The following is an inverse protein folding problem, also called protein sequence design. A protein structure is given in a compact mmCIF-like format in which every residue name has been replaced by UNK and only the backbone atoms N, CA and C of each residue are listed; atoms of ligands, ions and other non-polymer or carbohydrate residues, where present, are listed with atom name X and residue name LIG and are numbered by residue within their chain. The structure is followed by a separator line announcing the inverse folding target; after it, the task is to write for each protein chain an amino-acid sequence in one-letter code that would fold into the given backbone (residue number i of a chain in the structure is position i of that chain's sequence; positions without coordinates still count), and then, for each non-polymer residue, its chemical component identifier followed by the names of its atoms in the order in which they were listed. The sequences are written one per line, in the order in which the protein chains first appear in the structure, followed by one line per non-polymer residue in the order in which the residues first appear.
data_IF_456562563101
#
_entry.id   IF_456562563101
#
_cell.length_a   1.000
_cell.length_b   1.000
_cell.length_c   1.000
_cell.angle_alpha   90.00
_cell.angle_beta   90.00
_cell.angle_gamma   90.00
#
_symmetry.space_group_name_H-M   'P 1'
#
loop_
_entity.id
_entity.type
_entity.pdbx_description
1 polymer ?
#
# COMPACT_ATOMS: atom_id res chain seq x y z
N UNK A 1 -18.00 -0.75 3.62
CA UNK A 1 -17.05 -0.74 4.56
C UNK A 1 -17.47 -0.45 5.83
N UNK A 2 -17.32 -0.70 7.00
CA UNK A 2 -17.79 -0.18 8.15
C UNK A 2 -16.87 1.29 8.65
N UNK A 3 -17.64 2.11 9.34
CA UNK A 3 -16.72 3.34 9.31
C UNK A 3 -16.04 2.14 11.04
N UNK A 4 -14.92 2.82 11.18
CA UNK A 4 -14.09 2.64 12.16
C UNK A 4 -13.26 3.59 12.59
N UNK A 5 -13.04 3.64 14.06
CA UNK A 5 -12.98 4.41 15.22
C UNK A 5 -10.83 4.12 15.52
N UNK A 6 -10.31 4.78 15.21
CA UNK A 6 -8.64 4.56 15.10
C UNK A 6 -8.58 4.66 17.01
N UNK A 7 -8.35 3.36 17.77
CA UNK A 7 -8.24 3.87 19.08
C UNK A 7 -6.05 4.04 20.10
N UNK A 8 -5.46 4.34 18.69
CA UNK A 8 -4.13 4.79 18.91
C UNK A 8 -3.16 2.94 18.53
N UNK A 9 -1.98 3.56 18.49
CA UNK A 9 -1.01 2.19 17.86
C UNK A 9 -0.88 1.96 16.20
N UNK A 10 -2.26 1.62 15.56
CA UNK A 10 -2.38 1.88 14.28
C UNK A 10 -1.52 2.32 13.06
N UNK A 11 -0.80 1.38 12.16
CA UNK A 11 -0.29 1.60 10.90
C UNK A 11 -1.00 2.15 9.99
N UNK A 12 -1.23 3.55 9.74
CA UNK A 12 -1.87 3.83 8.25
C UNK A 12 -0.75 4.88 7.44
N UNK A 13 -1.62 4.54 6.10
CA UNK A 13 -1.01 5.54 5.26
C UNK A 13 -2.01 7.03 4.78
N UNK A 14 -1.34 7.79 4.91
CA UNK A 14 -2.26 8.97 4.84
C UNK A 14 -1.34 9.60 3.09
N UNK A 15 -2.43 10.67 2.46
CA UNK A 15 -2.12 11.63 1.93
C UNK A 15 -1.49 12.88 2.27
N UNK A 16 -0.83 13.57 1.56
CA UNK A 16 -0.52 14.96 1.88
C UNK A 16 -1.50 15.53 2.45
N UNK A 17 -3.06 15.48 1.90
CA UNK A 17 -3.78 16.37 2.44
C UNK A 17 -5.35 15.78 3.83
N UNK A 18 -4.28 14.51 4.20
CA UNK A 18 -4.79 14.52 5.62
C UNK A 18 -5.71 12.74 5.11
N UNK A 19 -6.36 12.32 3.71
CA UNK A 19 -7.09 11.07 3.96
C UNK A 19 -6.36 9.87 3.96
N UNK A 20 -6.59 9.10 4.91
CA UNK A 20 -6.66 7.85 4.79
C UNK A 20 -6.72 7.33 3.90
N UNK A 21 -5.34 6.54 3.30
CA UNK A 21 -5.39 5.69 1.90
C UNK A 21 -5.38 3.78 2.91
N UNK A 22 -4.62 3.51 3.65
CA UNK A 22 -4.73 2.39 4.36
C UNK A 22 -4.43 2.01 5.91
N UNK A 23 -4.76 0.73 6.00
CA UNK A 23 -4.79 0.78 7.71
C UNK A 23 -4.50 -0.90 7.90
N UNK A 24 -2.77 -0.90 8.67
CA UNK A 24 -2.44 -2.28 8.71
C UNK A 24 -3.50 -2.89 10.18
N UNK A 25 -3.63 -4.25 9.57
CA UNK A 25 -3.60 -5.69 8.41
C UNK A 25 -4.34 -5.17 7.80
N UNK A 26 -5.84 -4.03 8.01
CA UNK A 26 -6.79 -4.43 6.49
C UNK A 26 -6.03 -3.79 5.66
N UNK A 27 -6.91 -3.77 4.68
CA UNK A 27 -6.98 -3.06 3.44
C UNK A 27 -7.36 -1.48 3.21
N UNK A 28 -7.15 -1.46 1.85
CA UNK A 28 -7.58 0.27 1.31
C UNK A 28 -8.68 0.78 2.23
N UNK A 29 -8.51 1.92 2.01
CA UNK A 29 -10.19 2.62 3.03
C UNK A 29 -10.65 2.50 1.22
N UNK A 30 -12.20 2.56 1.55
CA UNK A 30 -13.51 2.66 0.72
C UNK A 30 -13.20 3.70 -0.30
N UNK A 31 -12.72 4.31 -0.14
CA UNK A 31 -12.64 5.59 -1.11
C UNK A 31 -11.35 5.49 -2.04
N UNK A 32 -10.35 4.92 -1.57
CA UNK A 32 -8.62 4.70 -1.88
C UNK A 32 -8.28 4.17 -2.85
N UNK A 33 -9.52 2.83 -2.51
CA UNK A 33 -9.34 1.19 -3.22
C UNK A 33 -9.20 1.65 -4.71
N UNK A 34 -8.03 0.88 -5.74
CA UNK A 34 -8.58 0.31 -7.18
C UNK A 34 -9.87 0.01 -6.82
N UNK A 35 -10.37 0.46 -8.20
CA UNK A 35 -11.98 -0.07 -9.05
C UNK A 35 -11.50 -0.04 -10.46
N UNK A 36 -12.53 -1.06 -11.10
CA UNK A 36 -12.55 -0.91 -12.56
C UNK A 36 -12.83 0.60 -13.40
N UNK A 37 -12.65 1.47 -12.86
CA UNK A 37 -12.58 3.06 -13.36
C UNK A 37 -11.25 3.50 -13.02
N UNK A 38 -10.30 3.12 -12.16
CA UNK A 38 -9.10 3.66 -11.74
C UNK A 38 -8.09 3.50 -12.93
N UNK A 39 -7.33 4.58 -13.48
CA UNK A 39 -6.46 4.95 -14.19
C UNK A 39 -5.27 4.85 -14.04
N UNK A 40 -5.31 5.34 -12.71
CA UNK A 40 -3.62 6.09 -12.60
C UNK A 40 -3.89 5.20 -11.09
N UNK A 41 -2.74 4.48 -10.53
CA UNK A 41 -2.27 3.57 -9.39
C UNK A 41 -0.81 4.45 -8.66
N UNK A 42 -1.20 4.06 -7.57
CA UNK A 42 0.18 4.71 -6.59
C UNK A 42 0.31 3.12 -5.66
N UNK A 43 1.33 2.56 -5.81
CA UNK A 43 2.03 1.41 -5.43
C UNK A 43 3.04 1.84 -3.84
N UNK A 44 2.37 1.43 -3.38
CA UNK A 44 3.22 1.40 -1.50
C UNK A 44 3.31 0.09 -1.44
N UNK A 45 4.71 -0.31 -1.06
CA UNK A 45 5.16 -1.24 -0.78
C UNK A 45 6.21 -1.28 0.99
N UNK A 46 5.12 -1.65 1.91
CA UNK A 46 5.19 -1.23 3.13
C UNK A 46 5.84 -2.44 4.10
N UNK A 47 6.98 -2.88 4.59
CA UNK A 47 6.85 -3.86 5.73
C UNK A 47 6.98 -3.79 7.12
N UNK A 48 6.51 -4.30 8.06
CA UNK A 48 6.64 -4.10 9.50
C UNK A 48 7.17 -5.44 9.99
N UNK A 49 7.45 -5.33 11.37
CA UNK A 49 8.32 -6.34 12.49
C UNK A 49 7.76 -7.87 11.75
N UNK A 50 8.92 -8.47 11.53
CA UNK A 50 8.71 -10.04 11.27
C UNK A 50 9.06 -10.30 9.20
N UNK A 51 9.04 -9.09 8.43
CA UNK A 51 8.93 -9.09 7.19
C UNK A 51 10.33 -8.49 7.13
N UNK A 52 11.70 -9.39 6.38
CA UNK A 52 12.90 -9.23 6.02
C UNK A 52 12.92 -7.88 5.10
N UNK A 53 13.96 -7.00 5.21
CA UNK A 53 14.24 -5.92 3.98
C UNK A 53 14.27 -6.68 2.26
N UNK A 54 14.99 -7.30 2.32
CA UNK A 54 15.14 -8.55 1.35
C UNK A 54 13.94 -8.86 0.92
N UNK A 55 12.71 -9.41 1.54
CA UNK A 55 11.80 -10.01 1.49
C UNK A 55 11.16 -8.76 0.76
N UNK A 56 10.77 -7.52 1.43
CA UNK A 56 10.06 -6.86 0.77
C UNK A 56 10.50 -5.84 -0.38
N UNK A 57 11.81 -5.75 -0.72
CA UNK A 57 12.36 -5.33 -1.71
C UNK A 57 11.67 -6.18 -2.92
N UNK A 58 12.14 -7.52 -2.73
CA UNK A 58 11.70 -8.87 -4.05
C UNK A 58 10.41 -8.75 -4.05
N UNK A 59 9.21 -8.17 -3.08
CA UNK A 59 7.93 -8.35 -3.71
C UNK A 59 7.71 -7.07 -3.83
N UNK A 60 8.38 -5.58 -3.96
CA UNK A 60 8.55 -5.10 -4.75
C UNK A 60 8.70 -4.72 -6.18
N UNK A 61 9.90 -5.30 -6.62
CA UNK A 61 10.31 -5.71 -7.81
C UNK A 61 9.37 -6.23 -8.47
N UNK A 62 8.49 -7.82 -7.83
CA UNK A 62 8.21 -9.16 -8.41
C UNK A 62 7.01 -7.86 -9.18
N UNK A 63 6.62 -6.92 -7.86
CA UNK A 63 4.89 -5.95 -8.83
C UNK A 63 5.55 -5.12 -9.88
N UNK A 64 6.05 -4.61 -10.01
CA UNK A 64 7.03 -3.73 -10.92
C UNK A 64 7.06 -4.19 -12.49
N UNK A 65 7.74 -5.55 -12.00
CA UNK A 65 7.76 -5.98 -13.10
C UNK A 65 6.79 -6.96 -13.91
N UNK A 66 5.81 -7.18 -12.91
CA UNK A 66 4.66 -7.88 -13.73
C UNK A 66 3.71 -6.80 -14.09
N UNK A 67 3.75 -5.61 -13.63
CA UNK A 67 3.11 -4.68 -14.60
C UNK A 67 3.34 -3.83 -15.67
N UNK A 68 5.06 -4.10 -15.56
CA UNK A 68 5.86 -3.88 -16.70
C UNK A 68 4.91 -4.24 -17.90
N UNK A 69 4.53 -6.02 -18.05
CA UNK A 69 4.95 -6.81 -18.83
C UNK A 69 3.37 -6.99 -19.09
N UNK A 70 2.46 -6.18 -18.11
CA UNK A 70 0.71 -6.12 -18.57
C UNK A 70 0.49 -5.20 -19.60
N UNK A 71 -0.06 -5.47 -20.79
CA UNK A 71 -1.01 -4.38 -21.33
C UNK A 71 -1.90 -3.66 -20.58
N UNK A 72 -0.77 -2.65 -20.08
CA UNK A 72 -2.15 -1.52 -19.73
C UNK A 72 -3.25 -0.71 -20.61
N UNK A 73 -4.68 -0.50 -20.09
CA UNK A 73 -5.42 0.69 -21.25
C UNK A 73 -4.15 1.92 -21.27
N UNK A 74 -4.65 2.27 -22.55
CA UNK A 74 -3.75 3.10 -23.41
C UNK A 74 -3.65 4.55 -22.45
N UNK A 75 -4.03 4.60 -21.39
CA UNK A 75 -3.81 6.34 -20.39
C UNK A 75 -4.20 5.53 -19.06
N UNK A 76 -3.45 4.33 -18.43
CA UNK A 76 -3.12 3.73 -17.44
C UNK A 76 -1.49 3.65 -16.74
N UNK A 77 -1.68 5.14 -15.79
CA UNK A 77 0.11 4.95 -15.29
C UNK A 77 -0.10 3.90 -14.04
N UNK A 78 1.13 3.81 -13.55
CA UNK A 78 1.25 4.03 -11.79
C UNK A 78 2.64 4.62 -11.53
N UNK A 79 2.69 4.54 -10.33
CA UNK A 79 3.83 5.02 -10.02
C UNK A 79 3.76 4.38 -8.47
N UNK A 80 5.39 3.73 -8.06
CA UNK A 80 5.78 3.01 -7.25
C UNK A 80 6.77 3.96 -5.99
N UNK A 81 6.02 3.51 -4.90
CA UNK A 81 7.58 4.24 -4.03
C UNK A 81 8.54 3.18 -3.94
N UNK A 82 9.74 3.68 -3.21
CA UNK A 82 10.53 2.86 -2.64
C UNK A 82 10.26 1.98 -1.39
N UNK A 83 10.59 0.83 -1.28
CA UNK A 83 9.95 0.18 0.06
C UNK A 83 10.24 0.57 1.20
N UNK A 84 9.07 0.91 1.90
CA UNK A 84 9.57 1.49 3.65
C UNK A 84 9.25 0.54 4.23
N UNK A 85 10.37 0.64 5.35
CA UNK A 85 10.18 -0.27 6.77
C UNK A 85 9.74 0.51 7.75
N UNK A 86 8.68 0.06 8.34
CA UNK A 86 7.98 0.40 9.89
C UNK A 86 8.81 -0.52 10.67
N UNK A 87 9.49 0.34 11.55
CA UNK A 87 9.93 -0.68 12.91
C UNK A 87 9.49 -0.06 14.16
N UNK A 88 9.52 -0.92 15.01
CA UNK A 88 8.50 -0.79 16.62
C UNK A 88 6.57 -0.86 16.51
N UNK A 89 7.06 -1.61 15.29
CA UNK A 89 5.60 -1.77 15.30
C UNK A 89 5.41 -3.28 15.32
N UNK A 90 4.79 -4.25 16.46
CA UNK A 90 4.54 -5.82 16.52
C UNK A 90 2.77 -5.67 16.65
N UNK A 91 2.46 -6.13 15.39
CA UNK A 91 0.94 -6.47 15.64
C UNK A 91 0.74 -7.16 16.19
N UNK A 92 1.14 -7.87 17.28
CA UNK A 92 0.71 -9.07 17.99
C UNK A 92 1.15 -8.69 19.43
N UNK A 93 1.43 -7.12 20.03
CA UNK A 93 1.26 -6.52 21.16
C UNK A 93 -0.30 -6.62 21.83
#
# INVERSE_FOLDING_TARGET
GKKREMKGNEVITIAEDGTILSQFPYRDAKKTKVTRKTKNVFITCLGVDGITKNALKNAHSLVIDFLNKCELPKKAEFKATNPIYVSNFSPFQ
#
